data_IF_990736835091
#
_entry.id   IF_990736835091
#
_cell.length_a   1.000
_cell.length_b   1.000
_cell.length_c   1.000
_cell.angle_alpha   90.00
_cell.angle_beta   90.00
_cell.angle_gamma   90.00
#
_symmetry.space_group_name_H-M   'P 1'
#
loop_
_entity.id
_entity.type
_entity.pdbx_description
1 polymer ?
#
# COMPACT_ATOMS: atom_id res chain seq x y z
N UNK A 1 24.33 8.86 17.85
CA UNK A 1 23.73 7.66 16.92
C UNK A 1 24.11 8.35 15.11
N UNK A 2 23.96 7.09 14.72
CA UNK A 2 24.23 7.53 12.95
C UNK A 2 22.77 7.79 12.34
N UNK A 3 22.34 8.55 11.71
CA UNK A 3 21.56 8.86 11.03
C UNK A 3 21.33 8.01 10.41
N UNK A 4 19.97 7.50 9.56
CA UNK A 4 20.01 6.70 9.02
C UNK A 4 18.55 7.51 7.83
N UNK A 5 19.59 7.41 6.70
CA UNK A 5 18.84 8.09 5.67
C UNK A 5 17.91 7.06 4.15
N UNK A 6 16.72 7.70 4.06
CA UNK A 6 15.90 6.85 3.27
C UNK A 6 16.55 7.11 1.61
N UNK A 7 16.72 5.64 0.92
CA UNK A 7 17.25 6.07 -0.28
C UNK A 7 16.84 6.89 -1.11
N UNK A 8 15.54 7.47 -1.25
CA UNK A 8 15.00 8.50 -2.25
C UNK A 8 14.75 9.53 -1.33
N UNK A 9 14.94 10.69 -2.55
CA UNK A 9 15.06 11.79 -1.92
C UNK A 9 13.31 12.51 -1.58
N UNK A 10 12.53 13.39 -0.96
CA UNK A 10 11.19 13.78 -0.74
C UNK A 10 10.57 13.88 -2.00
N UNK A 11 9.86 14.85 -2.46
CA UNK A 11 8.63 15.69 -3.30
C UNK A 11 9.94 16.74 -3.93
N UNK A 12 10.53 17.58 -2.77
CA UNK A 12 11.33 18.74 -3.25
C UNK A 12 12.71 18.33 -3.18
N UNK A 13 13.45 17.04 -3.26
CA UNK A 13 14.68 16.93 -3.22
C UNK A 13 15.74 16.81 -2.28
N UNK A 14 15.19 16.84 -1.42
CA UNK A 14 15.82 16.68 -0.11
C UNK A 14 15.28 15.26 0.68
N UNK A 15 17.02 14.87 1.30
CA UNK A 15 16.72 13.73 1.82
C UNK A 15 16.01 13.32 3.21
N UNK A 16 15.46 12.73 3.19
CA UNK A 16 14.74 11.93 4.44
C UNK A 16 15.15 10.89 5.51
N UNK A 17 14.88 11.56 6.75
CA UNK A 17 15.61 10.59 7.70
C UNK A 17 14.54 9.75 8.32
N UNK A 18 15.12 8.46 8.37
CA UNK A 18 14.46 7.53 9.20
C UNK A 18 14.47 7.56 10.49
N UNK A 19 13.55 8.25 11.48
CA UNK A 19 13.86 7.67 12.64
C UNK A 19 14.07 6.56 13.23
N UNK A 20 12.90 5.47 13.25
CA UNK A 20 12.70 4.92 13.45
C UNK A 20 12.50 3.01 12.36
N UNK A 21 13.41 2.75 11.71
CA UNK A 21 13.83 1.73 10.81
C UNK A 21 13.11 0.71 11.60
N UNK A 22 11.92 -0.23 10.45
CA UNK A 22 11.35 -1.45 10.60
C UNK A 22 12.61 -2.29 10.19
N UNK A 23 13.08 -3.20 10.91
CA UNK A 23 13.86 -4.36 10.33
C UNK A 23 13.38 -5.14 9.43
N UNK A 24 13.94 -5.80 8.07
CA UNK A 24 13.68 -6.40 7.48
C UNK A 24 13.86 -8.39 8.21
N UNK A 25 12.96 -8.83 7.14
CA UNK A 25 13.12 -10.38 7.43
C UNK A 25 13.91 -11.54 6.38
N UNK A 26 14.31 -12.42 7.18
CA UNK A 26 14.85 -13.09 6.01
C UNK A 26 14.24 -13.38 4.84
N UNK A 27 14.95 -13.91 3.61
CA UNK A 27 13.77 -14.45 2.47
C UNK A 27 13.07 -15.35 2.08
N UNK A 28 13.42 -16.35 3.22
CA UNK A 28 12.48 -17.37 3.73
C UNK A 28 10.98 -17.25 3.74
N UNK A 29 10.56 -16.13 5.14
CA UNK A 29 8.95 -15.57 4.91
C UNK A 29 8.64 -14.78 4.04
N UNK A 30 9.25 -14.98 3.13
CA UNK A 30 8.85 -14.17 1.59
C UNK A 30 7.80 -15.38 0.86
N UNK A 31 8.50 -16.39 1.12
CA UNK A 31 7.71 -17.83 0.67
C UNK A 31 7.41 -19.07 1.65
N UNK A 32 7.37 -18.60 2.66
CA UNK A 32 6.52 -19.32 3.83
C UNK A 32 4.61 -17.97 3.99
N UNK A 33 3.74 -18.64 3.77
CA UNK A 33 2.50 -17.90 3.69
C UNK A 33 2.06 -17.88 4.99
N UNK A 34 2.61 -18.35 6.27
CA UNK A 34 2.30 -18.02 7.86
C UNK A 34 3.01 -17.07 8.39
N UNK A 35 4.06 -16.51 7.83
CA UNK A 35 5.00 -16.16 8.04
C UNK A 35 4.79 -14.29 7.72
N UNK A 36 4.93 -13.38 8.51
CA UNK A 36 4.89 -11.88 8.03
C UNK A 36 6.63 -11.70 7.35
N UNK A 37 6.44 -10.88 6.02
CA UNK A 37 7.89 -10.84 5.13
C UNK A 37 7.82 -9.13 5.22
N UNK A 38 8.88 -8.79 5.92
CA UNK A 38 9.26 -7.45 5.41
C UNK A 38 10.80 -7.05 4.87
N UNK A 39 10.34 -6.08 3.82
CA UNK A 39 11.63 -5.48 3.27
C UNK A 39 11.57 -3.96 4.01
N UNK A 40 12.91 -3.34 4.49
CA UNK A 40 13.53 -2.31 4.77
C UNK A 40 14.11 -1.92 3.33
N UNK A 41 13.72 -0.32 3.44
CA UNK A 41 14.50 0.47 2.35
C UNK A 41 15.44 1.40 2.67
N UNK A 42 16.14 0.80 4.13
CA UNK A 42 17.22 1.47 4.77
C UNK A 42 18.56 0.61 4.55
N UNK A 43 17.48 -0.68 4.29
CA UNK A 43 19.30 -1.70 3.90
C UNK A 43 18.95 -2.74 2.33
N UNK A 44 19.70 -3.37 2.02
CA UNK A 44 19.96 -4.06 0.92
C UNK A 44 18.72 -5.26 0.93
N UNK A 45 17.92 -4.95 -0.80
CA UNK A 45 17.13 -5.85 -0.75
C UNK A 45 17.58 -7.41 -0.42
N UNK A 46 16.39 -8.01 0.33
CA UNK A 46 17.00 -9.98 0.72
C UNK A 46 15.75 -10.49 0.07
N UNK A 47 15.18 -10.28 -0.93
CA UNK A 47 14.23 -11.00 -1.96
C UNK A 47 14.18 -11.59 -2.83
N UNK A 48 13.49 -12.94 -3.05
CA UNK A 48 12.93 -13.89 -4.27
C UNK A 48 12.84 -13.22 -5.18
N UNK A 49 13.12 -13.92 -6.38
CA UNK A 49 12.84 -13.58 -7.34
C UNK A 49 11.66 -13.63 -8.30
N UNK A 50 10.30 -14.03 -7.99
CA UNK A 50 9.18 -14.35 -7.58
C UNK A 50 8.18 -14.61 -5.98
N UNK A 51 7.42 -14.24 -6.30
CA UNK A 51 6.29 -14.38 -5.06
C UNK A 51 5.11 -14.37 -5.96
N UNK A 52 4.63 -15.92 -5.95
CA UNK A 52 3.00 -16.62 -6.25
C UNK A 52 2.93 -16.16 -7.38
N UNK A 53 4.21 -16.58 -8.34
CA UNK A 53 4.59 -17.00 -9.98
C UNK A 53 4.37 -15.29 -10.49
N UNK A 54 4.64 -14.17 -9.85
CA UNK A 54 4.84 -12.95 -10.91
C UNK A 54 6.45 -12.54 -10.15
N UNK A 55 7.29 -12.02 -10.73
CA UNK A 55 8.53 -11.58 -10.44
C UNK A 55 7.79 -10.61 -9.72
N UNK A 56 9.42 -10.66 -8.54
CA UNK A 56 9.25 -9.85 -7.34
C UNK A 56 10.02 -8.65 -7.32
N UNK A 57 11.94 -8.48 -8.56
CA UNK A 57 12.35 -7.90 -8.60
C UNK A 57 11.97 -7.55 -10.30
N UNK A 58 13.12 -6.39 -10.56
CA UNK A 58 12.85 -5.56 -11.53
C UNK A 58 12.16 -4.18 -11.53
N UNK A 59 11.81 -3.33 -12.59
CA UNK A 59 11.69 -2.52 -12.79
C UNK A 59 10.54 -2.07 -13.92
N UNK A 60 9.18 -2.23 -14.12
CA UNK A 60 8.31 -2.43 -14.90
C UNK A 60 8.47 -1.12 -15.73
N UNK A 61 8.78 0.12 -15.19
CA UNK A 61 9.08 0.82 -16.42
C UNK A 61 8.06 1.82 -16.29
N UNK A 62 6.99 1.74 -15.07
CA UNK A 62 6.11 2.96 -15.00
C UNK A 62 7.06 4.37 -14.95
N UNK A 63 6.39 5.36 -15.58
CA UNK A 63 6.46 6.65 -15.50
C UNK A 63 6.75 7.15 -14.21
N UNK A 64 7.20 7.18 -13.10
CA UNK A 64 7.08 8.23 -12.13
C UNK A 64 6.47 9.98 -12.42
N UNK A 65 5.59 10.06 -11.45
CA UNK A 65 4.83 11.16 -11.52
C UNK A 65 4.02 11.72 -12.86
N UNK A 66 3.78 10.95 -13.35
CA UNK A 66 2.87 11.10 -14.33
C UNK A 66 1.31 10.59 -14.32
N UNK A 67 0.27 11.29 -13.67
CA UNK A 67 -0.83 10.69 -12.94
C UNK A 67 -2.06 10.38 -14.57
N UNK A 68 -1.74 11.40 -15.62
CA UNK A 68 -2.57 10.64 -16.94
C UNK A 68 -1.89 9.21 -17.70
N UNK A 69 -0.91 8.64 -16.98
CA UNK A 69 -0.58 6.98 -16.89
C UNK A 69 -1.48 6.53 -16.28
N UNK A 70 -1.97 6.54 -15.16
CA UNK A 70 -2.66 5.64 -14.14
C UNK A 70 -4.25 6.06 -14.72
N UNK A 71 -4.15 7.17 -15.69
CA UNK A 71 -5.79 6.80 -16.30
C UNK A 71 -6.00 6.15 -17.62
N UNK A 72 -4.82 5.85 -18.35
CA UNK A 72 -4.59 4.92 -19.33
C UNK A 72 -4.91 3.17 -18.91
N UNK A 73 -3.93 3.34 -17.76
CA UNK A 73 -3.45 1.91 -17.76
C UNK A 73 -5.01 1.25 -16.39
N UNK A 74 -5.33 1.89 -15.63
CA UNK A 74 -6.49 1.67 -14.24
C UNK A 74 -7.80 2.01 -14.79
N UNK A 75 -9.01 0.90 -14.91
CA UNK A 75 -10.01 1.36 -15.54
C UNK A 75 -10.69 2.72 -14.24
N UNK A 76 -11.73 3.81 -14.72
CA UNK A 76 -12.13 4.43 -13.90
C UNK A 76 -12.95 4.48 -12.60
N UNK A 77 -13.60 2.96 -12.72
CA UNK A 77 -14.21 2.29 -11.75
C UNK A 77 -14.36 0.90 -11.58
N UNK A 78 -14.67 0.26 -10.51
CA UNK A 78 -14.84 -0.79 -10.04
C UNK A 78 -16.11 -1.86 -10.55
N UNK A 79 -16.31 -2.50 -10.70
CA UNK A 79 -17.83 -3.40 -11.44
C UNK A 79 -18.46 -3.10 -9.91
N UNK A 80 -19.64 -2.65 -9.83
CA UNK A 80 -20.31 -2.13 -9.06
C UNK A 80 -19.97 -1.34 -7.11
N UNK A 81 -19.33 -0.92 -8.03
CA UNK A 81 -18.83 0.56 -6.81
C UNK A 81 -19.62 1.40 -7.04
N UNK A 82 -20.26 1.64 -5.42
CA UNK A 82 -21.46 2.40 -5.19
C UNK A 82 -20.66 3.79 -5.14
N UNK A 83 -21.92 4.95 -5.05
CA UNK A 83 -21.69 6.04 -5.15
C UNK A 83 -20.62 6.63 -3.65
N UNK A 84 -19.61 7.73 -4.35
CA UNK A 84 -19.10 8.06 -3.41
C UNK A 84 -19.79 8.92 -2.53
N UNK A 85 -19.93 8.74 -1.24
CA UNK A 85 -20.55 10.19 -0.47
C UNK A 85 -19.51 10.84 0.52
N UNK A 86 -19.45 11.94 0.10
CA UNK A 86 -18.36 12.71 0.84
C UNK A 86 -19.26 14.01 1.41
N UNK A 87 -19.14 14.11 2.88
CA UNK A 87 -19.60 14.96 3.85
C UNK A 87 -19.27 16.24 3.15
N UNK A 88 -19.70 17.83 3.46
CA UNK A 88 -19.17 18.90 3.05
C UNK A 88 -18.31 18.94 3.57
N UNK A 89 -17.06 19.83 3.49
CA UNK A 89 -15.87 20.14 3.87
C UNK A 89 -15.29 19.04 4.07
N UNK A 90 -15.25 17.93 3.83
CA UNK A 90 -14.15 16.87 3.79
C UNK A 90 -13.33 16.55 2.31
N UNK A 91 -11.99 15.49 2.40
CA UNK A 91 -11.38 15.81 1.16
C UNK A 91 -11.42 14.14 1.10
N UNK A 92 -11.38 13.94 -0.24
CA UNK A 92 -11.29 12.15 -0.73
C UNK A 92 -10.26 11.91 -0.50
N UNK A 93 -9.55 10.47 -0.65
CA UNK A 93 -8.66 9.86 -0.06
C UNK A 93 -8.98 8.28 -0.98
N UNK A 94 -8.16 7.95 -1.02
CA UNK A 94 -8.20 6.41 -1.62
C UNK A 94 -6.76 5.45 -1.49
N UNK A 95 -7.13 3.86 -1.19
CA UNK A 95 -6.00 3.18 -0.88
C UNK A 95 -6.76 1.80 -1.59
N UNK A 96 -5.61 1.22 -1.55
CA UNK A 96 -5.96 -0.65 -1.93
C UNK A 96 -5.44 -0.86 -0.79
N UNK A 97 -6.18 -2.31 -0.05
CA UNK A 97 -6.01 -3.50 0.53
C UNK A 97 -5.82 -4.66 -0.89
N UNK A 98 -4.41 -4.73 -0.74
CA UNK A 98 -3.71 -5.73 -2.08
C UNK A 98 -3.35 -6.84 -1.66
N UNK A 99 -4.28 -8.13 -1.87
CA UNK A 99 -4.22 -9.77 -1.37
C UNK A 99 -3.56 -10.16 -2.47
N UNK A 100 -2.51 -11.26 -1.59
CA UNK A 100 -1.85 -11.98 -2.79
C UNK A 100 -2.57 -13.46 -2.98
N UNK A 101 -2.33 -14.03 -3.54
CA UNK A 101 -2.80 -15.99 -3.98
C UNK A 101 -2.74 -16.51 -2.69
N UNK A 102 -1.58 -16.36 -1.85
CA UNK A 102 -1.43 -17.16 -0.71
C UNK A 102 -2.19 -16.42 0.65
N UNK A 103 -3.20 -15.05 0.28
CA UNK A 103 -3.64 -14.45 0.81
C UNK A 103 -2.91 -13.78 2.34
N UNK A 104 -1.85 -13.81 1.79
CA UNK A 104 -1.41 -12.39 2.53
C UNK A 104 -1.43 -10.83 2.03
N UNK A 105 -1.30 -9.96 2.86
CA UNK A 105 -1.74 -8.53 2.50
C UNK A 105 -0.56 -7.83 2.71
N UNK A 106 -0.70 -6.77 2.16
CA UNK A 106 0.29 -5.74 1.84
C UNK A 106 0.12 -4.71 2.88
N UNK A 107 1.27 -4.01 3.79
CA UNK A 107 1.04 -3.35 4.14
C UNK A 107 2.01 -2.41 3.93
N UNK A 108 2.14 -1.40 4.95
CA UNK A 108 3.26 -0.29 4.53
C UNK A 108 3.68 0.74 5.81
N UNK A 109 5.10 0.83 6.10
CA UNK A 109 5.09 1.74 7.08
C UNK A 109 6.04 2.99 7.13
N UNK A 110 5.24 3.76 6.88
CA UNK A 110 5.25 5.29 6.91
C UNK A 110 6.23 5.80 7.50
N UNK A 111 7.26 6.45 6.46
CA UNK A 111 8.68 7.24 7.44
C UNK A 111 8.62 8.23 8.17
N UNK A 112 7.78 8.32 8.47
CA UNK A 112 8.05 9.84 9.14
C UNK A 112 6.76 9.40 10.47
N UNK A 113 5.86 8.54 10.20
CA UNK A 113 5.10 7.64 11.76
C UNK A 113 4.51 8.63 11.79
N UNK A 114 3.91 9.56 10.96
CA UNK A 114 2.62 10.65 10.92
C UNK A 114 1.24 10.46 12.01
N UNK A 115 1.49 11.23 13.02
CA UNK A 115 0.60 10.91 13.99
C UNK A 115 0.77 9.85 14.62
N UNK A 116 1.80 9.10 15.39
CA UNK A 116 1.99 7.62 15.58
C UNK A 116 1.72 6.61 14.27
N UNK A 117 1.26 6.49 13.49
CA UNK A 117 0.77 5.43 12.32
C UNK A 117 2.45 4.47 12.00
N UNK A 118 2.29 3.60 12.33
CA UNK A 118 3.24 2.22 12.44
C UNK A 118 3.24 1.58 11.50
N UNK A 119 2.01 1.49 10.97
CA UNK A 119 1.59 0.54 10.00
C UNK A 119 -0.05 0.81 8.93
N UNK A 120 0.39 0.94 8.20
CA UNK A 120 -1.57 1.38 7.70
C UNK A 120 -1.23 0.69 6.08
N UNK A 121 -2.73 0.70 5.15
CA UNK A 121 -2.78 0.46 4.17
C UNK A 121 -2.35 1.29 2.85
N UNK A 122 -1.31 1.41 1.74
CA UNK A 122 -1.63 2.15 0.82
C UNK A 122 -2.68 3.30 0.59
N UNK A 123 -2.42 4.50 0.27
CA UNK A 123 -3.47 5.34 0.22
C UNK A 123 -2.63 6.45 0.13
N UNK A 124 -3.49 7.84 -0.51
CA UNK A 124 -3.41 8.94 -0.50
C UNK A 124 -4.76 9.80 -1.01
N UNK A 125 -4.01 11.06 -1.01
CA UNK A 125 -5.03 12.33 -1.53
C UNK A 125 -5.58 12.12 -3.00
N UNK A 126 -6.46 12.09 -2.85
CA UNK A 126 -7.58 12.06 -4.44
C UNK A 126 -6.82 13.09 -5.26
N UNK A 127 -6.31 13.02 -6.51
CA UNK A 127 -5.83 14.00 -7.20
C UNK A 127 -6.85 14.23 -7.99
N UNK A 128 -7.00 15.67 -8.57
CA UNK A 128 -8.42 16.02 -9.60
C UNK A 128 -8.62 15.21 -10.69
N UNK A 129 -7.56 14.54 -11.74
CA UNK A 129 -7.33 14.08 -12.74
C UNK A 129 -7.99 13.13 -12.53
N UNK A 130 -7.76 12.08 -11.56
CA UNK A 130 -7.84 10.74 -11.19
C UNK A 130 -9.24 10.23 -10.89
N UNK A 131 -9.83 9.16 -10.83
CA UNK A 131 -10.83 8.34 -10.48
C UNK A 131 -10.47 7.80 -8.98
N UNK A 132 -11.31 7.38 -8.27
CA UNK A 132 -10.90 7.06 -6.85
C UNK A 132 -9.79 5.71 -6.95
N UNK A 133 -10.43 4.79 -8.02
CA UNK A 133 -9.59 3.57 -8.44
C UNK A 133 -8.25 3.75 -8.71
N UNK A 134 -8.33 4.64 -9.93
CA UNK A 134 -7.19 4.98 -10.52
C UNK A 134 -5.90 5.99 -9.62
N UNK A 135 -6.36 7.07 -8.50
CA UNK A 135 -5.72 7.36 -7.52
C UNK A 135 -5.26 5.97 -6.14
N UNK A 136 -5.73 5.29 -6.17
CA UNK A 136 -5.54 4.18 -5.56
C UNK A 136 -4.40 3.13 -5.72
N UNK A 137 -4.40 3.13 -7.31
CA UNK A 137 -3.56 2.12 -7.37
C UNK A 137 -2.34 2.83 -7.76
N UNK A 138 -2.18 4.14 -7.98
CA UNK A 138 -1.07 5.12 -8.04
C UNK A 138 -0.35 5.18 -6.62
N UNK A 139 -1.45 5.37 -5.48
CA UNK A 139 -0.59 5.93 -4.06
C UNK A 139 -0.18 4.08 -3.61
N UNK A 140 -0.52 2.97 -4.05
CA UNK A 140 0.26 1.98 -3.88
C UNK A 140 1.16 1.95 -4.66
N UNK A 141 1.45 2.55 -5.74
CA UNK A 141 2.81 2.60 -6.55
C UNK A 141 3.79 3.23 -5.47
N UNK A 142 3.37 4.28 -5.09
CA UNK A 142 4.13 5.42 -4.81
C UNK A 142 4.78 4.67 -3.40
N UNK A 143 3.71 4.50 -2.16
CA UNK A 143 3.91 3.81 -0.97
C UNK A 143 4.34 2.26 -0.47
N UNK A 144 4.53 1.54 -2.10
CA UNK A 144 4.40 -0.06 -1.64
C UNK A 144 5.44 -0.34 -3.20
N UNK A 145 5.55 -0.07 -4.19
CA UNK A 145 6.45 -0.08 -5.17
C UNK A 145 5.66 -0.96 -6.06
N UNK A 146 4.26 -1.11 -5.81
CA UNK A 146 3.33 -2.61 -6.14
C UNK A 146 2.45 -2.08 -7.50
N UNK A 147 2.68 -2.63 -8.65
CA UNK A 147 1.42 -2.08 -9.55
C UNK A 147 0.15 -3.18 -9.61
N UNK A 148 -0.82 -2.56 -9.40
CA UNK A 148 -2.23 -3.44 -8.49
C UNK A 148 -2.51 -3.21 -9.93
N UNK A 149 -4.10 -4.06 -10.00
CA UNK A 149 -5.38 -3.97 -10.52
C UNK A 149 -6.80 -3.84 -9.34
N UNK A 150 -7.21 -2.76 -8.73
CA UNK A 150 -7.85 -2.76 -8.41
C UNK A 150 -9.29 -3.10 -9.34
N UNK A 151 -10.00 -4.28 -8.26
CA UNK A 151 -11.37 -5.07 -8.48
C UNK A 151 -12.75 -4.97 -8.05
N UNK A 152 -12.47 -4.86 -7.07
CA UNK A 152 -13.88 -4.50 -6.27
C UNK A 152 -13.53 -3.48 -5.25
N UNK A 153 -14.79 -2.81 -4.78
CA UNK A 153 -15.28 -1.98 -3.91
C UNK A 153 -15.21 -2.91 -2.20
N UNK A 154 -14.04 -2.41 -1.33
CA UNK A 154 -14.22 -3.07 -0.12
C UNK A 154 -14.99 -1.92 0.71
N UNK A 155 -14.76 -0.47 1.10
CA UNK A 155 -15.38 -0.20 2.04
C UNK A 155 -14.91 1.06 1.99
N UNK A 156 -16.09 2.75 2.92
CA UNK A 156 -15.74 4.01 2.61
C UNK A 156 -15.20 4.26 4.16
N UNK A 157 -14.28 4.76 4.24
CA UNK A 157 -13.95 4.86 5.91
C UNK A 157 -13.79 6.61 6.14
N UNK A 158 -14.73 7.23 6.77
CA UNK A 158 -14.47 8.40 7.31
C UNK A 158 -14.03 8.50 8.30
N UNK A 159 -12.77 9.64 8.48
CA UNK A 159 -12.11 9.78 8.96
C UNK A 159 -12.47 11.62 9.94
N UNK A 160 -11.65 12.35 10.46
CA UNK A 160 -12.09 13.45 10.94
C UNK A 160 -12.16 14.38 10.30
N UNK A 161 -11.90 14.72 9.01
CA UNK A 161 -12.11 15.92 7.96
C UNK A 161 -11.63 14.96 6.16
N UNK A 162 -11.42 13.48 6.09
CA UNK A 162 -11.40 13.05 5.04
C UNK A 162 -12.32 11.37 4.99
N UNK A 163 -13.01 11.08 3.98
CA UNK A 163 -13.49 10.05 3.70
C UNK A 163 -12.27 9.14 2.67
N UNK A 164 -11.93 8.04 3.50
CA UNK A 164 -10.73 6.91 2.61
C UNK A 164 -11.64 5.83 1.72
N UNK A 165 -11.88 5.87 0.94
CA UNK A 165 -12.35 4.57 -0.50
C UNK A 165 -11.09 3.41 -0.68
N UNK A 166 -11.50 2.58 0.00
CA UNK A 166 -10.47 1.33 -0.28
C UNK A 166 -11.29 0.25 -1.08
N UNK A 167 -10.31 -0.16 -1.87
CA UNK A 167 -10.46 -0.91 -3.25
C UNK A 167 -9.81 -2.64 -2.60
N UNK A 168 -10.29 -3.33 -2.88
CA UNK A 168 -9.68 -4.59 -2.87
C UNK A 168 -8.37 -4.73 -4.12
N UNK A 169 -7.32 -4.92 -4.12
CA UNK A 169 -6.48 -4.58 -5.28
C UNK A 169 -5.35 -6.59 -5.82
N UNK A 170 -5.34 -6.83 -6.76
CA UNK A 170 -4.21 -8.03 -7.24
C UNK A 170 -3.09 -7.58 -7.35
N UNK A 171 -1.99 -7.91 -6.99
CA UNK A 171 -0.60 -7.27 -7.62
C UNK A 171 -0.82 -7.68 -8.99
N UNK A 172 0.14 -6.59 -10.08
CA UNK A 172 0.07 -7.23 -11.14
C UNK A 172 1.33 -7.82 -12.06
N UNK A 173 2.73 -6.40 -11.12
CA UNK A 173 3.87 -6.41 -11.08
C UNK A 173 4.34 -5.27 -9.74
N UNK A 174 5.87 -4.93 -10.26
CA UNK A 174 6.39 -4.40 -9.25
C UNK A 174 6.97 -5.09 -8.08
N UNK A 175 8.04 -4.37 -7.02
CA UNK A 175 8.86 -5.03 -6.22
C UNK A 175 8.40 -3.85 -4.97
N UNK A 176 8.49 -4.63 -3.73
CA UNK A 176 8.59 -3.68 -2.30
C UNK A 176 9.81 -2.78 -2.77
N UNK A 177 10.87 -2.67 -2.99
CA UNK A 177 12.46 -2.51 -3.38
C UNK A 177 12.00 -1.17 -3.92
N UNK A 178 10.78 -1.02 -4.85
CA UNK A 178 10.66 0.55 -5.49
C UNK A 178 9.88 1.45 -4.78
N UNK A 179 9.33 1.07 -3.44
CA UNK A 179 8.77 1.83 -2.77
C UNK A 179 8.74 3.31 -2.49
N UNK A 180 8.82 4.53 -2.68
CA UNK A 180 9.06 5.90 -2.71
C UNK A 180 9.43 6.23 -1.16
N UNK A 181 9.53 7.76 -0.97
CA UNK A 181 9.84 7.78 -0.17
C UNK A 181 9.54 7.96 1.54
N UNK A 182 7.89 8.40 1.05
CA UNK A 182 6.82 8.05 2.34
C UNK A 182 6.85 6.78 2.95
N UNK A 183 7.74 5.41 2.39
CA UNK A 183 7.46 4.32 3.09
C UNK A 183 8.73 3.47 3.41
N UNK A 184 9.32 3.66 4.86
CA UNK A 184 10.44 3.10 5.31
C UNK A 184 10.80 1.74 4.74
N UNK A 185 9.47 1.34 4.89
CA UNK A 185 9.23 -0.42 4.69
C UNK A 185 7.97 -0.27 4.03
N UNK A 186 8.12 -1.81 3.75
CA UNK A 186 7.05 -2.44 3.10
C UNK A 186 6.96 -4.07 3.55
N UNK A 187 5.46 -4.75 3.97
CA UNK A 187 5.41 -6.01 4.62
C UNK A 187 4.30 -6.63 3.85
N UNK A 188 4.36 -8.02 3.97
CA UNK A 188 3.65 -8.57 3.40
C UNK A 188 2.82 -10.05 4.57
N UNK A 189 1.79 -9.47 4.71
CA UNK A 189 1.40 -10.28 6.56
C UNK A 189 -0.20 -10.99 5.71
N UNK A 190 0.22 -12.29 6.97
CA UNK A 190 -1.05 -12.78 7.28
C UNK A 190 -2.09 -12.11 8.06
N UNK A 191 -3.22 -12.00 7.86
CA UNK A 191 -4.61 -11.31 8.47
C UNK A 191 -4.29 -10.73 9.59
N UNK A 192 -4.15 -12.09 10.56
CA UNK A 192 -4.03 -12.31 11.59
C UNK A 192 -2.60 -11.52 12.34
N UNK A 193 -1.55 -11.15 11.40
CA UNK A 193 -0.76 -9.88 11.82
C UNK A 193 -0.91 -8.60 11.47
N UNK A 194 -1.89 -8.46 10.11
CA UNK A 194 -2.59 -7.16 9.72
C UNK A 194 -3.21 -6.54 10.95
N UNK A 195 -3.96 -7.40 11.67
CA UNK A 195 -4.90 -7.13 13.00
C UNK A 195 -3.97 -6.44 14.09
N UNK A 196 -2.55 -7.08 14.27
CA UNK A 196 -2.02 -6.60 15.05
C UNK A 196 -0.97 -5.57 14.54
N UNK A 197 -0.92 -5.38 13.51
CA UNK A 197 0.26 -4.17 12.99
C UNK A 197 -0.35 -2.32 13.08
N UNK A 198 -1.92 -2.49 12.43
CA UNK A 198 -2.65 -1.70 12.50
C UNK A 198 -2.84 -1.06 13.65
N UNK A 199 -2.63 -0.05 14.06
CA UNK A 199 -2.03 0.70 15.27
C UNK A 199 -3.32 1.87 15.86
N UNK A 200 -3.95 2.25 14.17
CA UNK A 200 -4.87 3.74 13.94
C UNK A 200 -5.99 3.39 13.77
N UNK A 201 -6.79 3.50 14.80
CA UNK A 201 -8.68 3.38 14.40
C UNK A 201 -9.21 3.29 12.83
N UNK A 202 -8.73 4.24 12.08
CA UNK A 202 -9.29 4.59 10.60
C UNK A 202 -8.88 3.63 9.94
N UNK A 203 -7.35 2.65 10.10
CA UNK A 203 -7.07 1.92 9.70
C UNK A 203 -7.49 0.05 10.14
N UNK A 204 -8.17 0.46 11.52
CA UNK A 204 -8.60 -0.92 12.06
C UNK A 204 -9.89 -0.74 11.37
N UNK A 205 -10.96 0.51 11.22
CA UNK A 205 -12.24 0.26 10.73
C UNK A 205 -12.15 -0.64 9.10
N UNK A 206 -11.40 -0.46 8.53
CA UNK A 206 -11.27 -1.32 7.73
C UNK A 206 -11.44 -2.90 7.22
N UNK A 207 -10.98 -3.30 8.59
CA UNK A 207 -10.82 -5.01 9.21
C UNK A 207 -12.29 -5.40 8.68
N UNK A 208 -13.13 -5.11 9.44
CA UNK A 208 -14.63 -6.12 9.48
C UNK A 208 -14.79 -6.59 7.93
N UNK A 209 -14.79 -5.31 7.25
CA UNK A 209 -14.77 -5.54 5.42
C UNK A 209 -14.08 -6.39 5.39
N UNK A 210 -12.73 -6.42 5.25
CA UNK A 210 -11.44 -7.13 4.79
C UNK A 210 -12.01 -8.55 5.64
N UNK A 211 -12.31 -9.03 6.91
CA UNK A 211 -12.27 -10.24 6.86
C UNK A 211 -13.86 -11.05 6.51
N UNK A 212 -14.67 -10.30 6.38
CA UNK A 212 -15.70 -10.65 5.50
C UNK A 212 -15.51 -11.53 4.60
N UNK A 213 -14.54 -10.42 3.35
CA UNK A 213 -13.81 -10.78 2.07
C UNK A 213 -13.18 -12.13 2.12
N UNK A 214 -12.15 -11.76 3.21
CA UNK A 214 -11.25 -13.41 2.96
C UNK A 214 -12.11 -14.50 3.63
N UNK A 215 -13.34 -14.37 4.00
CA UNK A 215 -14.04 -15.70 4.12
C UNK A 215 -14.68 -16.31 3.15
N UNK A 216 -14.94 -15.16 2.03
CA UNK A 216 -15.65 -15.55 0.83
C UNK A 216 -14.33 -16.47 -0.17
N UNK A 217 -13.38 -16.41 0.43
CA UNK A 217 -12.27 -17.37 -0.27
C UNK A 217 -11.57 -18.67 0.10
N UNK A 218 -12.68 -19.23 1.10
CA UNK A 218 -12.13 -20.22 2.26
C UNK A 218 -12.63 -21.37 1.72
#
# INVERSE_FOLDING_TARGET
MTTVLHPCLDENGKPVVVAHPTQPTSRDTWLDSRCTATLSRTEEPDLPSALNGLALTGNPGIPDENPWYWRDVVPDAVKGEPDFVMPPGFRATSGCVVIEPDRRIWIVHPTNEFMGTKATFPKGRLEPVLSLAQNAAKETWEEAGLLVEPYAFLVDVPRRIVVTRYFLARRVAGSPALAGWESQAVSLMPFEEVKKALNREGDQAVLPALEAYLRTLA
#
